data_IF_338024057058
#
_entry.id   IF_338024057058
#
_cell.length_a   1.000
_cell.length_b   1.000
_cell.length_c   1.000
_cell.angle_alpha   90.00
_cell.angle_beta   90.00
_cell.angle_gamma   90.00
#
_symmetry.space_group_name_H-M   'P 1'
#
loop_
_entity.id
_entity.type
_entity.pdbx_description
1 polymer ?
#
# COMPACT_ATOMS: atom_id res chain seq x y z
N UNK A 1 3.94 -8.68 27.29
CA UNK A 1 2.88 -9.51 26.23
C UNK A 1 3.16 -8.81 25.04
N UNK A 2 3.34 -9.75 24.11
CA UNK A 2 3.66 -9.24 23.19
C UNK A 2 1.90 -9.45 21.84
N UNK A 3 1.85 -8.16 20.96
CA UNK A 3 0.79 -8.75 19.78
C UNK A 3 1.25 -8.62 18.74
N UNK A 4 0.30 -9.84 18.18
CA UNK A 4 0.57 -10.28 16.63
C UNK A 4 0.32 -8.74 15.72
N UNK A 5 0.82 -8.93 15.39
CA UNK A 5 0.93 -7.77 13.59
C UNK A 5 1.34 -8.57 12.32
N UNK A 6 0.95 -7.39 11.15
CA UNK A 6 1.13 -7.88 9.70
C UNK A 6 2.52 -6.57 9.47
N UNK A 7 3.03 -7.37 8.99
CA UNK A 7 4.25 -5.99 8.69
C UNK A 7 4.44 -6.85 6.86
N UNK A 8 4.94 -5.78 6.09
CA UNK A 8 5.01 -6.13 4.26
C UNK A 8 6.70 -6.33 4.21
N UNK A 9 6.68 -7.83 3.55
CA UNK A 9 7.96 -7.56 3.01
C UNK A 9 8.25 -7.46 1.81
N UNK A 10 9.28 -7.12 0.89
CA UNK A 10 9.43 -7.08 -0.42
C UNK A 10 10.42 -8.34 -0.57
N UNK A 11 10.27 -8.88 -1.11
CA UNK A 11 11.37 -10.32 -1.54
C UNK A 11 12.29 -9.45 -2.67
N UNK A 12 13.13 -9.82 -3.04
CA UNK A 12 14.33 -9.47 -4.11
C UNK A 12 13.51 -9.82 -5.24
N UNK A 13 13.14 -8.79 -6.19
CA UNK A 13 13.08 -9.13 -7.67
C UNK A 13 11.52 -8.79 -7.72
N UNK A 14 10.47 -8.74 -6.51
CA UNK A 14 9.12 -8.88 -6.77
C UNK A 14 8.77 -7.50 -6.88
N UNK A 15 7.58 -6.96 -7.20
CA UNK A 15 7.18 -5.81 -7.68
C UNK A 15 5.92 -5.68 -6.36
N UNK A 16 5.69 -6.41 -5.84
CA UNK A 16 4.90 -6.05 -4.39
C UNK A 16 5.41 -6.70 -3.18
N UNK A 17 4.98 -5.85 -2.24
CA UNK A 17 5.03 -6.31 -1.20
C UNK A 17 3.89 -7.31 -0.12
N UNK A 18 4.46 -8.53 -0.04
CA UNK A 18 3.60 -9.78 1.11
C UNK A 18 3.46 -9.30 2.38
N UNK A 19 2.05 -9.35 2.76
CA UNK A 19 1.71 -9.29 4.20
C UNK A 19 2.10 -11.08 4.87
N UNK A 20 3.22 -10.56 6.08
CA UNK A 20 4.07 -11.32 6.74
C UNK A 20 3.37 -11.35 8.40
N UNK A 21 2.67 -12.52 9.56
CA UNK A 21 2.19 -12.27 10.28
C UNK A 21 3.55 -12.07 11.40
N UNK A 22 3.46 -11.50 12.20
CA UNK A 22 4.80 -11.41 13.11
C UNK A 22 4.46 -11.18 14.71
N UNK A 23 4.87 -11.34 15.61
CA UNK A 23 4.68 -11.46 16.67
C UNK A 23 6.27 -9.92 17.91
N UNK A 24 5.27 -9.34 18.69
CA UNK A 24 5.88 -7.73 18.30
C UNK A 24 5.84 -8.18 20.14
N UNK A 25 7.94 -7.62 20.64
CA UNK A 25 7.85 -7.58 22.12
C UNK A 25 7.91 -5.97 22.64
N UNK A 26 8.48 -5.72 23.66
CA UNK A 26 8.29 -4.44 24.05
C UNK A 26 8.90 -3.39 22.37
N UNK A 27 8.06 -1.99 23.20
CA UNK A 27 8.19 -0.85 22.70
C UNK A 27 8.32 -0.02 23.18
N UNK A 28 9.32 1.05 22.82
CA UNK A 28 9.58 2.56 23.74
C UNK A 28 9.52 3.66 22.78
N UNK A 29 7.71 3.16 22.04
CA UNK A 29 7.53 4.55 21.27
C UNK A 29 8.44 5.06 19.86
N UNK A 30 9.60 4.23 20.10
CA UNK A 30 10.25 4.98 18.53
C UNK A 30 10.49 3.71 17.98
N UNK A 31 10.88 3.07 18.59
CA UNK A 31 10.89 0.96 18.32
C UNK A 31 10.70 0.08 19.02
N UNK A 32 10.33 -0.57 18.18
CA UNK A 32 9.83 -2.35 18.61
C UNK A 32 10.30 -3.35 17.99
N UNK A 33 10.60 -4.15 18.61
CA UNK A 33 10.94 -5.57 18.60
C UNK A 33 10.23 -6.12 18.02
N UNK A 34 10.93 -7.15 17.13
CA UNK A 34 10.05 -8.53 16.40
C UNK A 34 10.66 -9.76 17.21
N UNK A 35 9.65 -10.32 17.83
CA UNK A 35 10.61 -11.41 18.33
C UNK A 35 10.55 -13.32 17.55
N UNK A 36 9.22 -13.19 16.65
CA UNK A 36 8.78 -14.30 15.77
C UNK A 36 8.27 -13.37 14.66
N UNK A 37 8.24 -14.20 13.60
CA UNK A 37 7.62 -14.48 11.91
C UNK A 37 8.93 -13.59 10.99
N UNK A 38 9.34 -13.29 11.45
CA UNK A 38 10.88 -12.60 10.01
C UNK A 38 11.77 -13.07 10.49
N UNK A 39 12.80 -13.57 9.30
CA UNK A 39 14.53 -13.37 9.32
C UNK A 39 15.23 -12.02 9.38
N UNK A 40 16.68 -11.85 9.64
CA UNK A 40 17.47 -10.83 9.22
C UNK A 40 17.71 -11.19 7.74
N UNK A 41 18.11 -9.53 7.70
CA UNK A 41 17.81 -9.21 5.73
C UNK A 41 16.72 -9.38 5.28
N UNK A 42 15.97 -9.22 5.76
CA UNK A 42 14.01 -9.33 5.08
C UNK A 42 14.44 -7.91 5.24
N UNK A 43 13.66 -7.20 3.71
CA UNK A 43 13.47 -6.06 3.13
C UNK A 43 12.06 -5.64 3.42
N UNK A 44 11.63 -4.82 4.73
CA UNK A 44 10.60 -4.29 4.89
C UNK A 44 10.18 -3.14 4.39
N UNK A 45 8.83 -2.69 4.21
CA UNK A 45 8.03 -1.61 3.77
C UNK A 45 8.03 -0.65 4.81
N UNK A 46 8.90 0.32 5.21
CA UNK A 46 8.61 1.26 6.16
C UNK A 46 7.78 2.91 5.91
N UNK A 47 7.50 2.70 4.72
CA UNK A 47 6.47 4.16 4.20
C UNK A 47 6.23 3.94 2.97
N UNK A 48 5.05 4.30 3.04
CA UNK A 48 4.21 4.10 1.27
C UNK A 48 3.95 6.13 0.75
N UNK A 49 4.46 5.88 -0.21
CA UNK A 49 4.01 7.24 -0.54
C UNK A 49 3.23 7.35 -1.82
N UNK A 50 2.33 7.91 -1.14
CA UNK A 50 0.69 7.55 -1.91
C UNK A 50 0.70 8.59 -3.01
N UNK A 51 0.74 8.83 -4.22
CA UNK A 51 0.67 10.30 -4.90
C UNK A 51 -0.68 10.12 -5.79
N UNK A 52 -1.25 10.80 -4.69
CA UNK A 52 -3.30 10.99 -4.50
C UNK A 52 -3.83 11.85 -5.99
N UNK A 53 -3.09 12.65 -7.03
CA UNK A 53 -3.19 12.93 -7.92
C UNK A 53 -4.00 11.90 -8.90
N UNK A 54 -5.46 12.02 -8.75
CA UNK A 54 -6.32 11.91 -9.43
C UNK A 54 -6.09 12.87 -10.65
N UNK A 55 -6.39 11.98 -11.82
CA UNK A 55 -6.23 13.11 -13.06
C UNK A 55 -7.67 13.83 -12.63
N UNK A 56 -7.94 15.27 -13.69
CA UNK A 56 -9.12 15.94 -13.62
C UNK A 56 -9.62 14.97 -14.88
N UNK A 57 -10.91 14.44 -14.49
CA UNK A 57 -11.92 14.52 -15.55
C UNK A 57 -12.28 15.99 -16.23
N UNK A 58 -12.22 14.90 -17.45
CA UNK A 58 -12.97 16.40 -18.89
C UNK A 58 -14.04 16.56 -18.35
N UNK A 59 -14.26 18.22 -18.68
CA UNK A 59 -15.95 18.47 -18.64
C UNK A 59 -17.12 17.47 -19.39
N UNK A 60 -18.18 17.35 -18.69
CA UNK A 60 -19.01 16.88 -19.68
C UNK A 60 -19.74 17.86 -20.64
N UNK A 61 -19.95 17.70 -21.85
CA UNK A 61 -20.10 18.43 -22.90
C UNK A 61 -21.06 17.73 -23.18
N UNK A 62 -22.07 18.54 -23.41
CA UNK A 62 -23.79 18.48 -23.33
C UNK A 62 -24.46 18.75 -25.07
N UNK A 63 -23.47 18.65 -25.66
CA UNK A 63 -23.27 18.81 -27.23
C UNK A 63 -22.69 18.16 -28.17
N UNK A 64 -22.64 16.84 -27.34
CA UNK A 64 -21.40 15.80 -27.43
C UNK A 64 -21.74 14.53 -28.08
N UNK A 65 -23.54 14.26 -27.99
CA UNK A 65 -23.70 12.98 -28.27
C UNK A 65 -25.48 12.49 -28.65
N UNK A 66 -25.81 13.26 -29.12
CA UNK A 66 -27.19 12.85 -29.95
C UNK A 66 -27.08 12.76 -31.34
N UNK A 67 -27.65 11.92 -31.54
CA UNK A 67 -28.07 11.22 -33.18
C UNK A 67 -28.58 12.63 -34.10
N UNK A 68 -27.89 13.07 -34.61
CA UNK A 68 -28.48 13.85 -36.02
C UNK A 68 -29.56 13.11 -36.63
N UNK A 69 -30.82 13.77 -36.46
CA UNK A 69 -31.88 13.45 -37.36
C UNK A 69 -31.85 14.39 -37.69
N UNK A 70 -31.46 14.54 -39.46
CA UNK A 70 -32.17 15.38 -40.64
C UNK A 70 -33.58 15.26 -41.24
N UNK A 71 -34.60 15.79 -41.39
CA UNK A 71 -35.35 15.49 -42.19
C UNK A 71 -35.20 15.27 -43.95
#
# INVERSE_FOLDING_TARGET
EGAERTVYVLPSGASRPQPVQIKTGISDGIMTEVVEGMKEGDRVVTAELASTTAAPSPPANPFGGGPRRFP
#
